data_IF_299364744672
#
_entry.id   IF_299364744672
#
_cell.length_a   1.000
_cell.length_b   1.000
_cell.length_c   1.000
_cell.angle_alpha   90.00
_cell.angle_beta   90.00
_cell.angle_gamma   90.00
#
_symmetry.space_group_name_H-M   'P 1'
#
loop_
_entity.id
_entity.type
_entity.pdbx_description
1 polymer ?
#
# COMPACT_ATOMS: atom_id res chain seq x y z
N UNK A 1 -63.20 19.19 14.88
CA UNK A 1 -63.52 17.84 14.84
C UNK A 1 -61.68 17.25 14.21
N UNK A 2 -60.67 16.98 15.17
CA UNK A 2 -59.22 16.79 15.75
C UNK A 2 -58.99 15.63 14.82
N UNK A 3 -58.29 15.47 13.82
CA UNK A 3 -57.48 14.16 13.39
C UNK A 3 -56.65 14.12 14.70
N UNK A 4 -56.76 12.64 15.29
CA UNK A 4 -55.33 12.23 15.82
C UNK A 4 -54.92 11.20 14.86
N UNK A 5 -53.46 10.94 15.55
CA UNK A 5 -52.80 9.63 14.53
C UNK A 5 -52.22 9.72 13.33
N UNK A 6 -51.29 10.90 13.59
CA UNK A 6 -49.84 10.77 12.85
C UNK A 6 -49.05 10.05 14.37
N UNK A 7 -48.90 8.70 14.30
CA UNK A 7 -47.73 7.90 14.89
C UNK A 7 -46.33 8.72 14.17
N UNK A 8 -46.01 9.92 14.80
CA UNK A 8 -44.54 10.00 14.35
C UNK A 8 -43.44 9.20 14.47
N UNK A 9 -42.81 8.36 13.65
CA UNK A 9 -42.29 7.44 13.19
C UNK A 9 -40.91 7.68 13.92
N UNK A 10 -40.81 7.02 15.23
CA UNK A 10 -39.81 7.26 16.42
C UNK A 10 -38.67 6.65 16.15
N UNK A 11 -38.44 6.89 14.70
CA UNK A 11 -37.41 6.42 14.17
C UNK A 11 -35.96 7.46 14.19
N UNK A 12 -34.85 7.62 14.90
CA UNK A 12 -34.20 8.32 15.22
C UNK A 12 -33.40 8.96 13.56
N UNK A 13 -33.67 10.38 13.76
CA UNK A 13 -32.75 10.97 12.33
C UNK A 13 -31.52 10.46 12.41
N UNK A 14 -30.69 10.65 11.28
CA UNK A 14 -29.59 10.09 10.96
C UNK A 14 -28.91 11.14 11.75
N UNK A 15 -29.41 12.92 11.69
CA UNK A 15 -28.45 13.61 12.47
C UNK A 15 -28.37 13.46 13.74
N UNK A 16 -29.60 12.28 14.64
CA UNK A 16 -30.10 12.88 15.72
C UNK A 16 -28.74 11.50 16.11
N UNK A 17 -28.19 10.57 15.39
CA UNK A 17 -27.40 10.07 15.95
C UNK A 17 -25.87 10.64 15.38
N UNK A 18 -25.72 11.25 14.17
CA UNK A 18 -24.92 12.09 14.22
C UNK A 18 -24.11 12.87 15.49
N UNK A 19 -25.40 13.63 15.80
CA UNK A 19 -25.02 14.35 16.85
C UNK A 19 -24.41 13.63 18.17
N UNK A 20 -25.48 12.42 18.42
CA UNK A 20 -24.73 11.92 19.57
C UNK A 20 -23.47 11.53 19.52
N UNK A 21 -22.95 10.91 18.23
CA UNK A 21 -21.75 10.02 18.16
C UNK A 21 -20.67 11.16 18.14
N UNK A 22 -20.89 12.13 17.65
CA UNK A 22 -19.67 13.49 17.63
C UNK A 22 -20.06 14.22 19.23
N UNK A 23 -21.06 14.06 19.79
CA UNK A 23 -20.83 14.55 21.18
C UNK A 23 -19.78 13.34 22.19
N UNK A 24 -20.56 12.32 21.77
CA UNK A 24 -19.99 11.41 22.51
C UNK A 24 -18.34 10.51 22.40
N UNK A 25 -18.22 10.55 21.08
CA UNK A 25 -16.82 10.46 21.15
C UNK A 25 -16.04 11.52 19.91
N UNK A 26 -16.58 12.64 19.79
CA UNK A 26 -15.85 13.18 18.79
C UNK A 26 -15.54 12.45 16.83
N UNK A 27 -16.05 11.29 17.01
CA UNK A 27 -15.74 10.40 15.68
C UNK A 27 -17.15 10.64 14.52
N UNK A 28 -16.40 11.66 13.81
CA UNK A 28 -17.45 11.97 12.38
C UNK A 28 -17.91 10.96 12.03
N UNK A 29 -19.40 10.40 11.72
CA UNK A 29 -20.11 9.09 11.58
C UNK A 29 -20.00 8.95 10.40
N UNK A 30 -19.58 9.82 9.18
CA UNK A 30 -19.27 9.76 7.90
C UNK A 30 -17.91 8.65 7.71
N UNK A 31 -17.14 8.46 8.75
CA UNK A 31 -15.63 7.91 8.30
C UNK A 31 -16.11 6.11 8.14
N UNK A 32 -17.24 5.75 9.03
CA UNK A 32 -17.94 4.48 8.62
C UNK A 32 -18.68 4.25 7.50
N UNK A 33 -19.15 5.26 7.00
CA UNK A 33 -20.08 5.57 5.57
C UNK A 33 -19.42 5.87 4.49
N UNK A 34 -18.11 5.90 4.94
CA UNK A 34 -16.91 6.06 4.04
C UNK A 34 -16.38 4.99 3.81
N UNK A 35 -15.69 4.36 4.53
CA UNK A 35 -15.01 3.04 4.54
C UNK A 35 -15.85 1.69 4.58
N UNK A 36 -17.17 1.71 4.46
CA UNK A 36 -18.25 0.93 3.97
C UNK A 36 -18.14 1.31 2.65
N UNK A 37 -18.44 2.20 1.90
CA UNK A 37 -19.44 2.53 0.71
C UNK A 37 -17.09 2.74 -0.26
N UNK A 38 -16.11 3.35 0.54
CA UNK A 38 -14.93 2.75 -0.26
C UNK A 38 -14.71 1.28 -0.54
N UNK A 39 -14.71 0.66 0.40
CA UNK A 39 -14.71 -1.15 0.53
C UNK A 39 -15.74 -1.73 -1.06
N UNK A 40 -17.23 -1.22 -0.35
CA UNK A 40 -18.33 -2.00 -1.00
C UNK A 40 -18.51 -1.85 -2.84
N UNK A 41 -18.98 -0.33 -2.56
CA UNK A 41 -19.15 0.80 -3.10
C UNK A 41 -18.18 1.83 -3.97
N UNK A 42 -16.82 1.56 -4.30
CA UNK A 42 -15.75 2.60 -4.61
C UNK A 42 -16.09 3.41 -5.42
N UNK A 43 -17.53 3.15 -6.87
CA UNK A 43 -17.47 4.56 -7.69
C UNK A 43 -18.53 5.22 -6.60
N UNK A 44 -19.20 5.25 -6.21
CA UNK A 44 -19.83 5.77 -4.91
C UNK A 44 -18.88 7.46 -4.37
N UNK A 45 -17.69 6.98 -3.77
CA UNK A 45 -17.02 7.55 -3.35
C UNK A 45 -16.30 9.02 -4.36
N UNK A 46 -16.20 7.97 -5.40
CA UNK A 46 -15.79 8.96 -6.56
C UNK A 46 -16.66 9.69 -6.87
N UNK A 47 -18.18 9.28 -7.19
CA UNK A 47 -18.66 10.06 -7.81
C UNK A 47 -19.23 11.28 -7.14
N UNK A 48 -19.30 11.43 -5.61
CA UNK A 48 -19.25 12.25 -4.89
C UNK A 48 -18.60 13.12 -4.83
N UNK A 49 -17.05 12.90 -5.03
CA UNK A 49 -16.03 13.35 -5.04
C UNK A 49 -15.68 14.51 -6.13
N UNK A 50 -16.21 14.00 -7.06
CA UNK A 50 -16.32 14.88 -8.57
C UNK A 50 -17.58 15.51 -8.44
N UNK A 51 -18.39 15.23 -7.79
CA UNK A 51 -19.79 16.36 -7.53
C UNK A 51 -19.12 17.44 -6.76
N UNK A 52 -18.29 17.45 -6.12
CA UNK A 52 -17.54 18.17 -4.63
C UNK A 52 -19.05 18.00 -3.89
N UNK A 53 -19.63 16.91 -3.55
CA UNK A 53 -20.07 16.58 -1.76
C UNK A 53 -19.63 16.25 -1.34
N UNK A 54 -19.27 17.73 -0.23
CA UNK A 54 -18.02 17.09 0.91
C UNK A 54 -18.61 16.27 2.24
N UNK A 55 -20.22 16.78 2.20
CA UNK A 55 -20.57 16.76 3.78
C UNK A 55 -20.74 15.60 3.70
N UNK A 56 -21.26 14.68 2.59
CA UNK A 56 -21.21 13.05 2.51
C UNK A 56 -20.40 11.71 2.49
N UNK A 57 -18.68 12.49 2.59
CA UNK A 57 -17.74 11.32 2.79
C UNK A 57 -16.63 11.51 3.00
N UNK A 58 -15.85 11.49 3.86
CA UNK A 58 -14.61 11.74 4.06
C UNK A 58 -13.58 11.78 3.13
N UNK A 59 -12.75 13.23 2.66
CA UNK A 59 -11.80 13.55 1.24
C UNK A 59 -11.27 12.00 1.13
N UNK A 60 -11.32 11.56 -0.26
CA UNK A 60 -10.42 10.53 -0.55
C UNK A 60 -9.23 10.32 -0.22
N UNK A 61 -8.30 11.94 -0.17
CA UNK A 61 -6.51 12.06 -0.19
C UNK A 61 -6.75 11.62 1.38
N UNK A 62 -7.57 12.01 2.31
CA UNK A 62 -7.65 12.07 3.79
C UNK A 62 -7.41 10.60 4.10
N UNK A 63 -8.59 10.22 3.60
CA UNK A 63 -8.70 8.90 4.23
C UNK A 63 -7.50 7.70 3.73
N UNK A 64 -7.17 8.19 2.51
CA UNK A 64 -5.63 7.48 1.90
C UNK A 64 -4.48 7.70 2.77
N UNK A 65 -4.25 9.51 3.33
CA UNK A 65 -3.06 9.30 4.19
C UNK A 65 -3.31 9.02 5.37
N UNK A 66 -4.51 8.79 5.97
CA UNK A 66 -4.87 7.79 6.81
C UNK A 66 -4.20 6.45 7.20
N UNK A 67 -5.09 5.70 6.32
CA UNK A 67 -4.94 4.64 6.01
C UNK A 67 -3.45 4.18 5.41
N UNK A 68 -2.38 5.12 4.61
CA UNK A 68 -1.21 4.68 4.11
C UNK A 68 -0.02 4.79 5.31
N UNK A 69 -0.27 5.90 6.46
CA UNK A 69 -0.17 5.94 7.81
C UNK A 69 -0.23 4.80 8.80
N UNK A 70 -1.19 4.18 8.86
CA UNK A 70 -1.50 2.91 9.70
C UNK A 70 -0.50 2.00 9.34
N UNK A 71 -0.53 2.09 7.68
CA UNK A 71 -0.01 0.92 7.28
C UNK A 71 1.67 0.62 7.60
N UNK A 72 2.62 2.07 7.58
CA UNK A 72 3.36 2.11 8.09
C UNK A 72 3.81 2.24 9.67
N UNK A 73 2.82 2.53 10.22
CA UNK A 73 2.80 2.24 11.94
C UNK A 73 2.54 0.81 12.15
N UNK A 74 1.88 -0.27 11.27
CA UNK A 74 1.59 -1.58 11.63
C UNK A 74 3.36 -2.34 11.05
N UNK A 75 3.76 -1.83 9.62
CA UNK A 75 5.26 -2.16 9.74
C UNK A 75 6.27 -2.15 10.64
N UNK A 76 6.19 -1.03 11.42
CA UNK A 76 6.79 -0.24 12.55
C UNK A 76 6.81 -1.43 13.73
N UNK A 77 5.08 -1.23 13.88
CA UNK A 77 5.14 -2.57 15.27
C UNK A 77 5.43 -3.99 15.01
N UNK A 78 5.88 -4.44 13.95
CA UNK A 78 5.89 -5.50 13.43
C UNK A 78 7.32 -6.02 13.22
N UNK A 79 7.94 -4.53 13.04
CA UNK A 79 9.36 -4.80 12.69
C UNK A 79 9.50 -5.35 10.94
N UNK A 80 8.83 -5.55 10.69
CA UNK A 80 8.91 -5.35 8.98
C UNK A 80 9.76 -4.66 8.38
N UNK A 81 10.64 -5.03 7.77
CA UNK A 81 11.67 -4.17 6.66
C UNK A 81 11.03 -3.06 5.96
N UNK A 82 11.29 -2.27 6.24
CA UNK A 82 10.55 -1.20 5.44
C UNK A 82 10.76 -0.97 4.01
N UNK A 83 12.07 -1.46 3.51
CA UNK A 83 12.80 -0.87 2.06
C UNK A 83 13.90 -1.88 2.41
N UNK A 84 15.21 -1.33 1.69
CA UNK A 84 16.16 -2.10 1.44
C UNK A 84 16.93 -1.91 2.63
N UNK A 85 17.49 -3.41 3.06
CA UNK A 85 18.55 -3.15 4.04
C UNK A 85 19.49 -4.53 4.03
N UNK A 86 21.01 -4.81 4.65
CA UNK A 86 21.53 -5.63 4.65
C UNK A 86 21.17 -6.89 5.13
N UNK A 87 20.14 -7.01 5.73
CA UNK A 87 19.14 -8.14 6.16
C UNK A 87 18.64 -8.81 5.06
N UNK A 88 18.09 -7.95 3.87
CA UNK A 88 17.34 -8.33 3.22
C UNK A 88 18.23 -8.64 1.16
N UNK A 89 19.63 -7.93 1.70
CA UNK A 89 20.38 -8.70 0.69
C UNK A 89 21.00 -9.94 1.25
N UNK A 90 21.13 -9.97 2.26
CA UNK A 90 21.66 -11.37 2.98
C UNK A 90 20.64 -12.49 2.22
N UNK A 91 19.18 -12.00 2.26
CA UNK A 91 18.71 -12.93 1.79
C UNK A 91 18.53 -13.75 0.23
N UNK A 92 19.66 -13.10 -0.50
CA UNK A 92 19.92 -13.55 -2.04
C UNK A 92 20.32 -14.52 -1.65
N UNK A 93 21.39 -15.04 -0.70
CA UNK A 93 22.12 -16.48 -0.41
C UNK A 93 23.34 -16.14 0.05
N UNK A 94 24.35 -17.20 0.40
CA UNK A 94 25.23 -17.67 1.54
C UNK A 94 26.36 -16.48 0.95
N UNK A 95 26.54 -16.46 -0.56
CA UNK A 95 27.84 -15.74 -0.96
C UNK A 95 27.44 -14.54 -0.88
N UNK A 96 26.30 -13.68 -1.01
CA UNK A 96 25.84 -12.41 -0.29
C UNK A 96 26.43 -11.97 1.38
N UNK A 97 25.75 -13.00 1.70
CA UNK A 97 26.30 -13.20 3.21
C UNK A 97 27.52 -13.05 3.06
N UNK A 98 28.47 -13.75 2.85
CA UNK A 98 30.31 -13.72 2.92
C UNK A 98 30.62 -12.24 2.39
N UNK A 99 30.08 -11.75 1.33
CA UNK A 99 30.51 -10.81 1.13
C UNK A 99 30.32 -9.71 1.83
N UNK A 100 28.86 -9.56 2.37
CA UNK A 100 28.55 -8.47 3.32
C UNK A 100 29.39 -8.43 4.15
N UNK A 101 29.60 -9.89 5.37
CA UNK A 101 30.77 -10.00 6.28
C UNK A 101 32.20 -9.66 6.14
N UNK A 102 32.78 -9.90 5.06
CA UNK A 102 34.25 -9.64 4.55
C UNK A 102 33.95 -8.17 4.50
N UNK A 103 33.48 -7.31 3.51
CA UNK A 103 33.13 -6.14 3.67
C UNK A 103 33.48 -5.27 5.16
N UNK A 104 32.60 -5.80 5.88
CA UNK A 104 32.37 -5.25 7.05
C UNK A 104 33.42 -5.79 8.14
N UNK A 105 34.63 -6.92 7.97
CA UNK A 105 35.22 -7.05 8.79
C UNK A 105 36.79 -6.13 8.00
N UNK A 106 36.64 -6.08 6.99
CA UNK A 106 37.68 -5.09 6.48
C UNK A 106 37.51 -3.73 6.80
N UNK A 107 36.11 -3.19 6.58
CA UNK A 107 35.60 -1.51 6.68
C UNK A 107 36.32 -1.48 8.46
N UNK A 108 36.08 -2.27 8.91
CA UNK A 108 35.33 -2.35 10.62
C UNK A 108 33.92 -1.77 11.14
N UNK A 109 32.57 -1.68 10.08
CA UNK A 109 32.08 -0.93 10.14
C UNK A 109 31.08 -1.80 11.17
N UNK A 110 30.21 -1.76 12.20
CA UNK A 110 29.31 -2.82 12.44
C UNK A 110 28.40 -3.15 11.75
N UNK A 111 27.99 -3.91 11.65
CA UNK A 111 26.48 -4.65 10.71
C UNK A 111 25.39 -3.55 11.25
N UNK A 112 25.06 -3.46 12.66
CA UNK A 112 23.37 -3.28 13.05
C UNK A 112 23.38 -1.55 12.70
N UNK A 113 24.96 -0.63 12.50
CA UNK A 113 24.85 0.58 11.93
C UNK A 113 25.06 0.98 10.76
N UNK A 114 25.21 0.40 9.85
CA UNK A 114 25.40 0.41 8.41
C UNK A 114 23.69 -0.22 8.18
N UNK A 115 23.12 -1.21 8.49
CA UNK A 115 21.74 -1.62 8.49
C UNK A 115 20.70 -0.25 8.81
N UNK A 116 21.04 0.14 10.05
CA UNK A 116 20.31 1.33 10.38
C UNK A 116 19.91 2.32 9.66
N UNK A 117 21.01 2.43 9.32
CA UNK A 117 21.05 4.03 8.11
C UNK A 117 20.46 3.38 6.52
N UNK A 118 20.69 2.35 6.25
CA UNK A 118 19.65 2.04 4.73
C UNK A 118 18.18 2.14 5.45
N UNK A 119 17.78 1.26 6.90
CA UNK A 119 16.48 1.67 7.07
C UNK A 119 16.00 2.93 7.45
N UNK A 120 16.79 4.04 7.79
CA UNK A 120 16.40 5.26 8.09
C UNK A 120 16.19 5.52 6.63
N UNK A 121 17.36 5.58 5.77
CA UNK A 121 17.05 6.25 4.59
C UNK A 121 15.98 5.50 3.69
N UNK A 122 15.70 4.51 3.50
CA UNK A 122 14.42 3.50 2.95
C UNK A 122 13.29 4.37 4.10
N UNK A 123 12.96 4.32 5.19
CA UNK A 123 12.01 5.12 6.03
C UNK A 123 11.54 6.91 5.25
N UNK A 124 12.72 7.47 4.95
CA UNK A 124 12.42 8.74 4.72
C UNK A 124 11.78 8.70 3.37
N UNK A 125 12.12 7.88 2.22
CA UNK A 125 12.07 7.86 0.87
C UNK A 125 11.29 7.09 0.72
N UNK A 126 11.00 5.91 1.02
CA UNK A 126 9.79 5.19 0.44
C UNK A 126 8.19 5.63 0.67
N UNK A 127 7.92 6.72 0.92
CA UNK A 127 7.02 7.40 0.11
C UNK A 127 6.77 8.17 -0.59
N UNK A 128 7.83 8.64 -0.77
CA UNK A 128 8.42 9.66 -2.39
C UNK A 128 8.05 8.68 -2.84
N UNK A 129 8.80 7.32 -3.20
CA UNK A 129 8.79 6.32 -3.83
C UNK A 129 7.62 5.48 -4.29
N UNK A 130 6.98 5.78 -3.30
CA UNK A 130 5.25 5.02 -3.72
C UNK A 130 4.22 6.10 -4.14
N UNK A 131 4.60 7.24 -4.19
CA UNK A 131 3.88 8.54 -5.14
C UNK A 131 4.44 8.32 -6.75
N UNK A 132 6.03 8.28 -6.83
CA UNK A 132 6.52 8.33 -8.02
C UNK A 132 5.93 7.06 -8.83
N UNK A 133 6.17 5.69 -8.48
CA UNK A 133 5.81 4.23 -8.67
C UNK A 133 4.12 4.45 -9.14
N UNK A 134 3.26 5.16 -8.21
CA UNK A 134 1.66 5.51 -8.81
C UNK A 134 1.58 6.24 -9.87
N UNK A 135 2.76 6.90 -10.83
CA UNK A 135 2.41 7.85 -11.74
C UNK A 135 1.86 7.22 -12.75
N UNK A 136 2.70 5.87 -13.40
CA UNK A 136 1.98 5.20 -14.24
C UNK A 136 1.01 4.55 -14.16
N UNK A 137 -0.17 4.23 -13.14
CA UNK A 137 -1.30 4.48 -13.09
C UNK A 137 -1.93 5.57 -13.41
N UNK A 138 -2.09 6.96 -12.89
CA UNK A 138 -2.34 8.14 -12.78
C UNK A 138 -2.61 8.31 -14.45
N UNK A 139 -1.30 8.01 -15.06
CA UNK A 139 -0.99 8.67 -16.37
C UNK A 139 -2.09 7.47 -17.21
N UNK A 140 -1.98 6.21 -17.44
CA UNK A 140 -2.93 5.07 -17.84
C UNK A 140 -4.26 5.54 -17.54
N UNK A 141 -5.04 5.95 -16.84
CA UNK A 141 -6.06 6.86 -16.56
C UNK A 141 -6.38 8.05 -17.15
N UNK A 142 -5.78 8.55 -17.40
CA UNK A 142 -5.47 9.86 -17.91
C UNK A 142 -5.56 9.56 -19.65
N UNK A 143 -4.75 8.57 -19.91
CA UNK A 143 -4.78 8.30 -21.47
C UNK A 143 -6.45 7.39 -21.99
N UNK A 144 -7.09 6.69 -20.84
CA UNK A 144 -7.76 6.37 -20.97
C UNK A 144 -9.43 7.47 -21.17
N UNK A 145 -9.32 8.26 -20.31
CA UNK A 145 -10.14 9.52 -20.44
C UNK A 145 -9.62 10.90 -20.99
N UNK A 146 -8.82 11.74 -21.35
CA UNK A 146 -8.14 13.03 -21.49
C UNK A 146 -9.08 13.69 -21.43
N UNK A 147 -10.41 13.65 -21.36
CA UNK A 147 -11.34 14.90 -21.26
C UNK A 147 -11.43 14.99 -19.63
N UNK A 148 -11.17 14.67 -18.79
CA UNK A 148 -10.74 14.59 -17.00
C UNK A 148 -9.69 15.54 -16.52
N UNK A 149 -9.55 16.34 -15.57
CA UNK A 149 -8.45 16.60 -14.76
C UNK A 149 -7.35 15.43 -14.16
N UNK A 150 -6.14 16.01 -14.20
CA UNK A 150 -5.08 14.62 -13.56
C UNK A 150 -5.67 14.52 -11.87
N UNK A 151 -6.05 15.53 -11.23
CA UNK A 151 -6.64 15.73 -10.08
C UNK A 151 -7.61 14.51 -10.57
N UNK A 152 -8.47 15.04 -10.90
CA UNK A 152 -9.86 14.02 -10.73
C UNK A 152 -9.08 12.12 -11.22
N UNK A 153 -8.23 12.01 -12.02
CA UNK A 153 -7.48 10.70 -11.96
C UNK A 153 -6.99 10.42 -10.93
N UNK A 154 -6.34 11.23 -10.15
CA UNK A 154 -5.83 10.90 -8.83
C UNK A 154 -6.82 10.46 -8.09
N UNK A 155 -8.09 11.23 -7.56
CA UNK A 155 -9.24 10.33 -6.61
C UNK A 155 -9.63 9.09 -7.39
N UNK A 156 -9.57 9.10 -8.43
CA UNK A 156 -10.26 7.62 -9.33
C UNK A 156 -9.34 6.46 -8.68
N UNK A 157 -7.73 6.97 -8.94
CA UNK A 157 -6.56 6.03 -8.65
C UNK A 157 -6.85 6.02 -6.86
N UNK A 158 -6.95 6.31 -6.18
CA UNK A 158 -6.86 6.21 -4.86
C UNK A 158 -8.04 5.78 -4.46
N UNK A 159 -8.87 6.07 -4.76
CA UNK A 159 -9.83 5.23 -4.28
C UNK A 159 -9.98 3.47 -4.15
N UNK A 160 -9.45 3.33 -5.17
CA UNK A 160 -9.44 1.96 -5.43
C UNK A 160 -8.28 1.42 -4.25
N UNK A 161 -7.56 2.23 -4.16
CA UNK A 161 -5.94 2.08 -3.41
C UNK A 161 -6.31 2.03 -1.91
N UNK A 162 -7.45 2.93 -1.47
CA UNK A 162 -7.88 3.11 0.12
C UNK A 162 -8.72 1.65 -0.01
N UNK A 163 -9.35 1.15 -0.46
CA UNK A 163 -10.15 0.31 -0.91
C UNK A 163 -9.12 -1.24 -0.52
N UNK A 164 -8.18 -1.59 -1.52
CA UNK A 164 -7.20 -2.09 -0.91
C UNK A 164 -6.40 -2.13 0.12
N UNK A 165 -6.20 -1.28 1.01
CA UNK A 165 -5.30 -1.16 2.21
C UNK A 165 -6.65 -1.57 3.48
N UNK A 166 -8.19 -1.11 2.97
CA UNK A 166 -9.33 -1.84 3.92
C UNK A 166 -9.42 -3.11 4.09
N UNK A 167 -8.74 -3.49 2.82
CA UNK A 167 -8.83 -5.15 2.66
C UNK A 167 -7.49 -5.50 3.40
N UNK A 168 -6.63 -4.97 3.01
CA UNK A 168 -5.17 -5.37 4.01
C UNK A 168 -5.58 -5.57 5.48
N UNK A 169 -5.68 -4.49 5.91
CA UNK A 169 -6.32 -4.53 7.64
C UNK A 169 -7.09 -5.27 7.71
N UNK A 170 -8.51 -5.75 7.35
CA UNK A 170 -9.02 -6.57 7.46
C UNK A 170 -8.53 -8.18 7.13
N UNK A 171 -8.23 -8.23 6.00
CA UNK A 171 -7.71 -9.75 6.11
C UNK A 171 -6.31 -9.90 6.84
N UNK A 172 -5.57 -9.22 7.45
CA UNK A 172 -4.63 -9.31 8.19
C UNK A 172 -5.17 -9.69 9.94
N UNK A 173 -6.44 -8.70 10.21
CA UNK A 173 -6.82 -8.67 11.26
C UNK A 173 -7.53 -10.64 11.20
N UNK A 174 -7.55 -10.77 10.26
CA UNK A 174 -8.40 -12.16 9.72
C UNK A 174 -7.75 -13.31 10.33
N UNK A 175 -6.38 -13.14 9.73
CA UNK A 175 -4.86 -13.76 9.75
C UNK A 175 -4.56 -13.94 11.84
N UNK A 176 -4.71 -13.18 12.28
CA UNK A 176 -3.74 -12.31 13.77
C UNK A 176 -4.95 -13.64 14.37
N UNK A 177 -6.53 -13.47 13.85
CA UNK A 177 -7.37 -14.34 14.96
C UNK A 177 -6.96 -15.75 14.21
N UNK A 178 -7.19 -15.99 13.41
CA UNK A 178 -6.37 -17.68 13.31
C UNK A 178 -5.25 -18.21 13.68
N UNK A 179 -4.31 -17.71 13.65
CA UNK A 179 -2.68 -17.87 14.72
C UNK A 179 -3.42 -18.04 15.99
N UNK A 180 -4.15 -17.36 16.72
CA UNK A 180 -4.42 -17.96 17.59
C UNK A 180 -5.12 -19.30 17.97
N UNK A 181 -5.46 -20.26 16.63
CA UNK A 181 -6.20 -21.17 17.21
C UNK A 181 -5.11 -22.67 17.51
N UNK A 182 -4.66 -23.35 18.06
CA UNK A 182 -3.81 -24.45 18.38
C UNK A 182 -3.65 -24.83 16.82
N UNK A 183 -2.46 -25.46 16.26
CA UNK A 183 -2.10 -26.26 15.55
C UNK A 183 -1.96 -25.24 14.11
N UNK A 184 -1.84 -24.15 14.19
CA UNK A 184 -1.02 -23.01 12.82
C UNK A 184 0.53 -22.98 13.44
N UNK A 185 1.53 -23.47 12.67
CA UNK A 185 2.55 -23.18 12.86
C UNK A 185 3.47 -22.14 11.96
N UNK A 186 4.38 -21.51 12.33
CA UNK A 186 4.88 -20.28 11.49
C UNK A 186 5.41 -20.14 10.30
N UNK A 187 5.32 -21.28 9.23
CA UNK A 187 5.07 -21.43 8.23
C UNK A 187 3.60 -21.01 7.84
N UNK A 188 2.80 -21.52 8.10
CA UNK A 188 1.41 -20.97 7.97
C UNK A 188 0.92 -19.95 8.13
N UNK A 189 1.59 -19.04 9.16
CA UNK A 189 1.03 -18.02 9.47
C UNK A 189 1.49 -16.87 8.24
N UNK A 190 2.98 -17.57 7.95
CA UNK A 190 3.55 -16.52 7.82
C UNK A 190 2.92 -16.24 5.63
N UNK A 191 2.20 -17.52 5.58
CA UNK A 191 2.05 -18.27 4.00
C UNK A 191 0.71 -17.34 4.04
N UNK A 192 -0.11 -17.05 5.19
CA UNK A 192 -1.00 -16.74 5.44
C UNK A 192 -1.15 -15.00 5.45
N UNK A 193 -0.13 -14.34 5.75
CA UNK A 193 0.09 -12.94 5.96
C UNK A 193 -0.03 -12.58 4.45
N UNK A 194 1.42 -13.23 3.66
CA UNK A 194 1.66 -13.40 2.09
C UNK A 194 0.19 -13.53 1.50
N UNK A 195 -0.69 -14.22 1.56
CA UNK A 195 -1.93 -14.72 0.89
C UNK A 195 -2.82 -13.14 0.98
N UNK A 196 -2.98 -12.94 2.33
CA UNK A 196 -3.86 -11.63 2.97
C UNK A 196 -2.77 -10.11 2.28
N UNK A 197 -1.83 -10.02 1.88
CA UNK A 197 -1.26 -9.22 1.10
C UNK A 197 -1.96 -8.83 -0.31
N UNK A 198 -1.63 -10.47 -1.21
CA UNK A 198 -2.23 -10.91 -2.44
C UNK A 198 -3.41 -10.57 -2.77
N UNK A 199 -4.22 -11.11 -1.56
CA UNK A 199 -5.90 -10.96 -1.93
C UNK A 199 -6.25 -9.03 -1.65
N UNK A 200 -5.18 -8.26 -0.81
CA UNK A 200 -5.87 -6.97 -0.67
C UNK A 200 -4.91 -6.25 -2.32
N UNK A 201 -4.38 -6.52 -3.03
CA UNK A 201 -3.85 -6.42 -4.40
C UNK A 201 -5.15 -6.97 -5.33
N UNK A 202 -5.72 -7.90 -5.47
CA UNK A 202 -6.70 -8.35 -5.78
C UNK A 202 -7.90 -7.71 -5.81
N UNK A 203 -8.02 -7.24 -4.46
CA UNK A 203 -9.33 -6.57 -4.38
C UNK A 203 -9.06 -5.14 -4.74
N UNK A 204 -7.74 -4.42 -4.89
CA UNK A 204 -7.99 -3.28 -5.23
C UNK A 204 -8.39 -2.70 -7.16
N UNK A 205 -7.67 -4.40 -7.80
CA UNK A 205 -8.05 -4.63 -9.14
C UNK A 205 -9.58 -4.64 -9.78
N UNK A 206 -10.27 -5.27 -8.32
CA UNK A 206 -11.79 -5.35 -8.74
C UNK A 206 -12.63 -4.11 -8.15
N UNK A 207 -12.09 -3.20 -7.15
CA UNK A 207 -12.56 -1.79 -6.68
C UNK A 207 -12.23 -0.90 -7.82
N UNK A 208 -11.04 -1.08 -9.03
CA UNK A 208 -10.63 0.06 -9.99
C UNK A 208 -11.22 -0.75 -11.22
N UNK A 209 -11.69 -2.09 -10.97
CA UNK A 209 -12.95 -2.28 -12.42
C UNK A 209 -14.07 -1.94 -11.80
N UNK A 210 -14.50 -2.12 -10.92
CA UNK A 210 -15.96 -0.86 -10.48
C UNK A 210 -16.06 0.35 -11.24
N UNK A 211 -14.99 1.08 -10.82
CA UNK A 211 -14.22 2.53 -11.17
C UNK A 211 -14.38 2.65 -12.66
N UNK A 212 -13.88 1.87 -13.29
CA UNK A 212 -13.56 1.93 -14.63
C UNK A 212 -14.75 1.69 -15.41
N UNK A 213 -15.67 0.61 -14.54
CA UNK A 213 -16.64 0.48 -15.57
C UNK A 213 -17.56 1.48 -15.43
N UNK A 214 -17.41 2.31 -14.28
CA UNK A 214 -18.72 3.22 -14.39
C UNK A 214 -18.36 4.67 -15.03
N UNK A 215 -17.47 4.74 -14.86
CA UNK A 215 -16.68 6.34 -15.52
C UNK A 215 -15.58 6.32 -16.67
N UNK A 216 -14.88 5.28 -17.19
CA UNK A 216 -13.92 5.42 -17.73
C UNK A 216 -14.43 4.05 -19.11
N UNK A 217 -15.10 3.18 -18.83
CA UNK A 217 -15.87 1.62 -19.73
C UNK A 217 -17.19 2.57 -20.24
N UNK A 218 -17.01 1.94 -21.63
CA UNK A 218 -18.46 2.09 -22.90
C UNK A 218 -19.19 0.82 -22.81
N UNK A 219 -18.14 -0.35 -23.00
CA UNK A 219 -18.45 -1.96 -22.83
C UNK A 219 -17.38 -2.68 -21.62
N UNK A 220 -18.38 -3.98 -21.80
CA UNK A 220 -17.60 -5.03 -20.73
C UNK A 220 -16.11 -5.44 -21.42
N UNK A 221 -15.91 -5.76 -22.67
CA UNK A 221 -14.44 -5.56 -23.15
C UNK A 221 -13.74 -4.24 -23.25
N UNK A 222 -13.92 -3.27 -22.89
CA UNK A 222 -13.41 -2.27 -23.14
C UNK A 222 -12.69 -2.08 -21.27
N UNK A 223 -13.68 -2.35 -20.45
CA UNK A 223 -13.58 -2.10 -18.88
C UNK A 223 -12.40 -3.79 -18.83
N UNK A 224 -12.96 -4.54 -19.53
CA UNK A 224 -11.87 -5.86 -19.33
C UNK A 224 -10.27 -5.03 -19.24
N UNK A 225 -10.13 -4.66 -20.80
CA UNK A 225 -8.71 -4.49 -21.48
C UNK A 225 -8.64 -3.22 -20.78
N UNK A 226 -9.39 -2.50 -19.82
CA UNK A 226 -8.65 -1.22 -19.52
C UNK A 226 -7.97 -1.79 -18.00
N UNK A 227 -8.96 -3.00 -17.30
CA UNK A 227 -8.20 -3.09 -16.05
C UNK A 227 -7.20 -3.93 -16.05
N UNK A 228 -6.92 -4.92 -17.27
CA UNK A 228 -5.75 -5.48 -17.59
C UNK A 228 -4.30 -4.23 -17.45
N UNK A 229 -4.85 -3.37 -18.50
CA UNK A 229 -3.68 -2.38 -18.47
C UNK A 229 -3.17 -1.89 -17.23
N UNK A 230 -4.17 -1.82 -16.36
CA UNK A 230 -3.98 -1.20 -15.07
C UNK A 230 -2.75 -2.25 -14.05
N UNK A 231 -3.34 -3.69 -14.55
CA UNK A 231 -2.12 -4.66 -13.76
C UNK A 231 -0.76 -4.73 -14.62
N UNK A 232 -0.96 -4.36 -15.78
CA UNK A 232 0.15 -4.67 -16.31
C UNK A 232 1.41 -3.38 -15.84
N UNK A 233 0.34 -2.33 -15.58
CA UNK A 233 1.17 -1.24 -14.78
C UNK A 233 2.01 -0.84 -13.64
N UNK A 234 1.56 -2.70 -12.74
CA UNK A 234 1.98 -2.92 -11.74
C UNK A 234 3.56 -3.37 -11.95
N UNK A 235 4.12 -3.95 -12.87
CA UNK A 235 5.37 -4.04 -14.08
C UNK A 235 6.32 -2.78 -13.79
N UNK A 236 6.38 -1.44 -14.39
CA UNK A 236 6.48 -0.66 -13.91
C UNK A 236 6.84 0.42 -13.10
N UNK A 237 5.39 0.10 -11.98
CA UNK A 237 5.81 0.42 -10.49
C UNK A 237 6.95 -0.52 -10.07
N UNK A 238 6.56 -1.55 -9.93
CA UNK A 238 8.15 -2.22 -9.22
C UNK A 238 9.53 -1.93 -9.59
N UNK A 239 9.49 -1.32 -11.14
CA UNK A 239 10.83 -1.37 -11.84
C UNK A 239 11.09 -0.18 -10.92
N UNK A 240 10.18 1.16 -11.22
CA UNK A 240 10.50 2.32 -10.01
C UNK A 240 10.64 2.40 -8.67
N UNK A 241 10.13 1.14 -7.93
CA UNK A 241 9.97 1.16 -6.65
C UNK A 241 11.86 0.38 -6.32
N UNK A 242 12.21 -0.23 -7.49
CA UNK A 242 13.43 -1.43 -7.63
C UNK A 242 14.69 -0.39 -7.29
N UNK A 243 14.75 0.24 -8.67
CA UNK A 243 15.53 1.23 -8.84
C UNK A 243 15.85 2.81 -8.11
N UNK A 244 14.28 3.01 -7.72
CA UNK A 244 14.86 4.16 -6.40
C UNK A 244 15.58 3.29 -5.26
N UNK A 245 14.96 2.11 -4.68
CA UNK A 245 15.24 1.49 -3.28
C UNK A 245 16.72 1.41 -3.55
N UNK A 246 17.11 0.73 -4.25
CA UNK A 246 18.83 0.56 -4.89
C UNK A 246 19.11 1.90 -5.09
N UNK A 247 18.92 2.67 -5.79
CA UNK A 247 20.02 3.93 -5.98
C UNK A 247 19.80 4.70 -4.75
N UNK A 248 19.04 4.39 -3.66
CA UNK A 248 19.16 5.03 -2.39
C UNK A 248 19.93 4.93 -1.12
N UNK A 249 20.24 3.17 -1.42
CA UNK A 249 20.76 2.24 -0.69
C UNK A 249 22.24 2.47 -1.18
N UNK A 250 22.93 2.51 -2.19
CA UNK A 250 23.42 2.91 -3.24
C UNK A 250 24.39 4.40 -2.40
N UNK A 251 23.35 5.38 -3.16
CA UNK A 251 23.58 7.02 -2.26
C UNK A 251 23.97 6.74 -1.01
N UNK A 252 23.21 5.80 -0.18
CA UNK A 252 23.78 5.60 1.61
C UNK A 252 25.43 5.12 1.83
N UNK A 253 25.69 3.61 1.05
CA UNK A 253 26.63 2.69 0.90
C UNK A 253 27.90 4.60 0.76
N UNK A 254 28.32 4.70 -0.62
CA UNK A 254 29.02 5.27 -0.91
C UNK A 254 29.26 6.47 -0.69
N UNK A 255 27.87 7.13 0.38
CA UNK A 255 28.99 8.86 1.00
C UNK A 255 28.93 8.45 2.56
N UNK A 256 28.18 7.21 3.34
CA UNK A 256 28.80 6.97 4.58
C UNK A 256 29.82 5.97 4.85
N UNK A 257 29.88 4.76 4.35
CA UNK A 257 30.33 3.76 4.06
C UNK A 257 31.31 3.44 3.23
N UNK A 258 31.95 4.50 2.23
CA UNK A 258 32.66 3.95 1.09
C UNK A 258 32.54 2.64 0.49
N UNK A 259 31.00 2.19 0.19
CA UNK A 259 30.90 1.14 -0.65
C UNK A 259 29.59 1.20 -1.30
N UNK A 260 29.94 0.80 -2.72
CA UNK A 260 28.61 0.26 -3.49
C UNK A 260 28.23 -0.79 -3.30
N UNK A 261 27.05 -0.77 -3.81
CA UNK A 261 25.53 -2.30 -4.02
C UNK A 261 26.28 -2.91 -4.94
N UNK A 262 26.91 -2.23 -5.86
CA UNK A 262 27.67 -3.11 -6.90
C UNK A 262 28.85 -3.50 -6.76
N UNK A 263 29.74 -2.87 -5.93
CA UNK A 263 30.83 -3.47 -5.16
C UNK A 263 30.63 -5.04 -4.31
N UNK A 264 29.29 -4.96 -4.03
CA UNK A 264 29.18 -5.63 -2.65
C UNK A 264 28.48 -7.07 -3.91
N UNK A 265 27.74 -6.52 -4.82
CA UNK A 265 27.34 -7.62 -6.14
C UNK A 265 28.44 -8.51 -6.67
N UNK A 266 29.61 -7.57 -6.65
CA UNK A 266 30.77 -8.06 -7.38
C UNK A 266 31.72 -9.31 -6.54
N UNK A 267 31.50 -9.05 -5.23
CA UNK A 267 32.23 -9.57 -4.13
C UNK A 267 31.91 -10.82 -4.30
N UNK A 268 30.20 -11.15 -4.00
CA UNK A 268 29.24 -12.05 -3.81
C UNK A 268 29.76 -13.10 -5.05
N UNK A 269 30.02 -12.56 -6.36
CA UNK A 269 30.24 -12.98 -7.99
C UNK A 269 31.31 -13.93 -7.58
N UNK A 270 32.64 -12.97 -7.22
CA UNK A 270 33.93 -13.29 -6.92
C UNK A 270 33.53 -15.00 -5.61
N UNK A 271 33.16 -14.81 -4.84
CA UNK A 271 32.61 -15.79 -3.58
C UNK A 271 31.89 -17.15 -4.39
N UNK A 272 31.00 -16.88 -5.12
CA UNK A 272 30.30 -17.95 -5.93
C UNK A 272 31.23 -18.58 -6.93
N UNK A 273 32.12 -18.00 -7.68
CA UNK A 273 32.96 -18.59 -8.01
C UNK A 273 34.31 -19.45 -7.81
N UNK A 274 34.87 -19.01 -6.53
CA UNK A 274 35.12 -19.62 -5.35
C UNK A 274 34.93 -20.94 -4.90
N UNK A 275 33.56 -20.61 -4.81
CA UNK A 275 32.97 -22.09 -3.69
C UNK A 275 32.96 -23.37 -4.64
N UNK A 276 32.93 -22.80 -6.31
CA UNK A 276 32.80 -23.91 -7.19
C UNK A 276 33.79 -24.33 -7.46
N UNK A 277 35.14 -24.06 -7.10
CA UNK A 277 36.34 -24.41 -7.35
C UNK A 277 36.86 -25.95 -6.48
N UNK A 278 37.28 -26.26 -7.33
CA UNK A 278 37.71 -27.77 -6.53
C UNK A 278 38.45 -28.21 -5.79
#
# INVERSE_FOLDING_TARGET
>A
MSHPDEEQDARLSRADVDDVADAAIGVDTRIFTTIKDTFLHTPRVVEAAYAGERDRYVPIIRLFLVLFGLQFAVIAFFDIPAGFSLDALARSGDDMVRAIDAWLAESGQPYAAVNASLENAAGLTTTLLVFLSSLPFVLLLKAYRPSRSYFGHVLAYLAPVNASFLALFLLMAIVALISLLPGIGEETEAALYIWAFVGSIIWNFVAAGWVIARFYGRSALAVGLQVSGLVLMVIPMFIIMMIGQYGIAEIVLQNKYDMSVIDLFRISAENAIESESP
#
